data_IF_102470557431
#
_entry.id   IF_102470557431
#
_cell.length_a   1.000
_cell.length_b   1.000
_cell.length_c   1.000
_cell.angle_alpha   90.00
_cell.angle_beta   90.00
_cell.angle_gamma   90.00
#
_symmetry.space_group_name_H-M   'P 1'
#
loop_
_entity.id
_entity.type
_entity.pdbx_description
1 polymer ?
#
# COMPACT_ATOMS: atom_id res chain seq x y z
N UNK A 1 11.25 -10.95 -14.67
CA UNK A 1 9.73 -10.09 -13.64
C UNK A 1 10.20 -9.35 -12.69
N UNK A 2 9.08 -8.01 -13.41
CA UNK A 2 9.24 -6.44 -12.81
C UNK A 2 7.85 -6.49 -12.08
N UNK A 3 7.47 -7.66 -11.25
CA UNK A 3 6.44 -7.22 -10.29
C UNK A 3 6.85 -7.44 -8.61
N UNK A 4 6.43 -6.67 -7.98
CA UNK A 4 6.43 -6.94 -6.36
C UNK A 4 4.73 -7.14 -5.98
N UNK A 5 4.77 -7.68 -4.71
CA UNK A 5 3.56 -7.64 -4.06
C UNK A 5 4.11 -7.70 -2.21
N UNK A 6 3.25 -6.83 -1.71
CA UNK A 6 3.75 -6.50 -0.27
C UNK A 6 2.55 -5.85 0.01
N UNK A 7 2.64 -5.77 1.72
CA UNK A 7 1.55 -5.25 2.55
C UNK A 7 2.42 -4.22 3.26
N UNK A 8 1.54 -3.30 3.88
CA UNK A 8 1.95 -2.53 4.98
C UNK A 8 1.30 -3.57 6.85
N UNK A 9 2.13 -3.34 7.56
CA UNK A 9 1.64 -4.65 8.55
C UNK A 9 0.89 -3.85 9.37
N UNK A 10 -0.18 -4.14 10.54
CA UNK A 10 -0.52 -3.67 11.85
C UNK A 10 -0.20 -4.85 12.73
N UNK A 11 0.49 -3.98 13.89
CA UNK A 11 0.58 -4.97 14.81
C UNK A 11 -0.52 -5.30 15.44
N UNK A 12 -1.04 -6.69 15.89
CA UNK A 12 -1.99 -7.19 16.68
C UNK A 12 -3.73 -6.66 15.10
N UNK A 13 -3.47 -6.68 14.47
CA UNK A 13 -4.69 -6.93 13.42
C UNK A 13 -5.26 -7.50 12.84
N UNK A 14 -6.38 -7.96 12.79
CA UNK A 14 -6.92 -9.41 12.03
C UNK A 14 -6.94 -8.82 10.75
N UNK A 15 -7.02 -10.09 9.56
CA UNK A 15 -6.91 -10.26 8.36
C UNK A 15 -7.63 -9.03 7.33
N UNK A 16 -8.86 -8.86 8.02
CA UNK A 16 -10.00 -8.07 7.57
C UNK A 16 -9.58 -6.96 8.27
N UNK A 17 -8.97 -6.69 9.16
CA UNK A 17 -8.14 -4.85 8.95
C UNK A 17 -7.37 -4.79 8.72
N UNK A 18 -6.30 -6.02 8.45
CA UNK A 18 -5.18 -5.58 7.69
C UNK A 18 -5.63 -5.48 6.14
N UNK A 19 -6.49 -5.84 5.54
CA UNK A 19 -6.64 -5.74 3.82
C UNK A 19 -7.78 -4.57 3.74
N UNK A 20 -9.05 -4.29 4.75
CA UNK A 20 -9.05 -2.85 5.03
C UNK A 20 -7.70 -1.42 5.06
N UNK A 21 -6.96 -1.71 5.76
CA UNK A 21 -5.95 -1.00 5.91
C UNK A 21 -4.99 -1.36 4.69
N UNK A 22 -4.93 -1.77 4.19
CA UNK A 22 -3.94 -1.57 3.02
C UNK A 22 -4.64 -1.21 1.40
N UNK A 23 -5.90 -1.42 2.07
CA UNK A 23 -6.97 -0.82 0.50
C UNK A 23 -6.68 0.10 0.81
N UNK A 24 -7.43 1.57 2.25
CA UNK A 24 -7.39 2.41 2.10
C UNK A 24 -6.08 3.31 1.81
N UNK A 25 -5.17 2.55 2.10
CA UNK A 25 -3.67 3.09 1.50
C UNK A 25 -3.57 3.23 0.23
N UNK A 26 -4.05 2.17 -0.44
CA UNK A 26 -4.08 1.66 -2.15
C UNK A 26 -5.04 3.18 -2.92
N UNK A 27 -6.11 3.40 -2.56
CA UNK A 27 -7.15 3.85 -2.26
C UNK A 27 -6.68 5.51 -2.56
N UNK A 28 -6.23 6.34 -1.25
CA UNK A 28 -5.71 7.32 -0.93
C UNK A 28 -4.21 7.73 -1.73
N UNK A 29 -3.62 6.55 -2.04
CA UNK A 29 -2.36 7.20 -3.55
C UNK A 29 -2.93 7.29 -4.48
N UNK A 30 -3.89 6.63 -5.04
CA UNK A 30 -4.50 6.39 -6.29
C UNK A 30 -5.26 8.23 -6.52
N UNK A 31 -6.04 8.60 -5.42
CA UNK A 31 -6.68 10.34 -5.54
C UNK A 31 -6.08 10.77 -5.08
N UNK A 32 -4.99 10.62 -4.52
CA UNK A 32 -3.90 11.88 -4.18
C UNK A 32 -3.56 11.98 -5.75
N UNK A 33 -3.30 11.52 -7.02
CA UNK A 33 -2.27 11.21 -7.99
C UNK A 33 -1.09 10.69 -7.78
N UNK A 34 -0.84 10.02 -6.45
CA UNK A 34 0.82 9.62 -5.64
C UNK A 34 1.09 8.83 -6.53
N UNK A 35 -0.03 8.01 -6.95
CA UNK A 35 0.68 6.30 -7.50
C UNK A 35 -0.38 5.39 -7.75
N UNK A 36 -0.28 5.24 -9.21
CA UNK A 36 -0.94 3.91 -9.47
C UNK A 36 -0.76 2.64 -8.74
N UNK A 37 -1.03 1.79 -8.03
CA UNK A 37 -0.87 0.65 -8.06
C UNK A 37 -2.23 -0.10 -8.09
N UNK A 38 -2.10 -1.72 -8.37
CA UNK A 38 -3.03 -2.90 -7.91
C UNK A 38 -3.37 -3.52 -6.31
N UNK A 39 -4.30 -4.22 -6.02
CA UNK A 39 -4.31 -5.37 -4.66
C UNK A 39 -4.20 -6.61 -5.62
N UNK A 40 -3.96 -7.33 -4.44
CA UNK A 40 -4.13 -8.80 -5.04
C UNK A 40 -4.09 -9.58 -3.92
N UNK A 41 -4.48 -11.33 -4.19
CA UNK A 41 -4.56 -12.18 -2.68
C UNK A 41 -2.79 -13.20 -2.97
N UNK A 42 -2.34 -13.41 -1.90
CA UNK A 42 -0.97 -14.02 -2.10
C UNK A 42 -0.99 -14.61 -0.60
N UNK A 43 -1.19 -16.27 -0.75
CA UNK A 43 -1.31 -17.43 0.39
C UNK A 43 -2.89 -16.80 0.80
N UNK A 44 -4.06 -16.99 0.38
CA UNK A 44 -4.88 -16.29 0.98
C UNK A 44 -4.59 -14.99 1.59
N UNK A 45 -3.91 -14.04 1.79
CA UNK A 45 -3.94 -12.73 2.14
C UNK A 45 -4.01 -11.35 1.46
N UNK A 46 -4.99 -10.91 1.70
CA UNK A 46 -4.57 -9.51 0.79
C UNK A 46 -3.03 -8.68 0.98
N UNK A 47 -2.73 -8.16 -0.01
CA UNK A 47 -1.51 -7.41 -1.04
C UNK A 47 -1.89 -6.46 -1.80
N UNK A 48 -0.87 -5.25 -1.68
CA UNK A 48 -1.04 -4.70 -2.69
C UNK A 48 0.34 -4.64 -3.74
N UNK A 49 0.27 -4.61 -4.99
CA UNK A 49 0.98 -4.91 -6.22
C UNK A 49 1.85 -4.09 -6.65
N UNK A 50 2.76 -4.07 -7.13
CA UNK A 50 3.31 -2.66 -8.09
C UNK A 50 4.16 -3.47 -8.99
N UNK A 51 3.52 -3.10 -10.95
CA UNK A 51 4.17 -3.76 -11.77
C UNK A 51 4.81 -2.31 -12.23
N UNK A 52 6.24 -2.62 -12.18
CA UNK A 52 7.32 -2.17 -12.69
C UNK A 52 7.37 -2.01 -14.32
N UNK A 53 6.44 -1.88 -15.19
CA UNK A 53 6.47 -1.62 -16.41
C UNK A 53 7.08 -0.20 -17.06
N UNK A 54 6.70 0.72 -16.66
CA UNK A 54 7.55 2.22 -17.08
C UNK A 54 8.60 2.29 -17.12
N UNK A 55 9.30 1.97 -18.26
CA UNK A 55 10.58 2.21 -18.86
C UNK A 55 10.98 3.87 -18.03
N UNK A 56 10.07 4.89 -17.69
CA UNK A 56 10.99 5.89 -17.05
C UNK A 56 10.61 5.95 -15.67
N UNK A 57 10.24 4.71 -14.95
CA UNK A 57 10.16 4.94 -13.58
C UNK A 57 11.72 4.89 -13.28
N UNK A 58 12.22 5.58 -11.62
CA UNK A 58 13.76 6.08 -11.58
C UNK A 58 13.32 5.43 -10.03
N UNK A 59 14.08 5.26 -9.40
CA UNK A 59 14.30 5.03 -7.77
C UNK A 59 13.63 5.89 -7.20
N UNK A 60 13.62 7.22 -7.40
CA UNK A 60 13.49 8.15 -6.21
C UNK A 60 11.35 8.12 -6.29
N UNK A 61 11.07 7.76 -8.14
CA UNK A 61 9.65 7.58 -7.94
C UNK A 61 9.35 6.33 -6.95
N UNK A 62 10.07 5.63 -6.85
CA UNK A 62 10.00 4.07 -6.05
C UNK A 62 9.82 4.86 -4.54
N UNK A 63 11.16 5.63 -4.50
CA UNK A 63 11.22 6.11 -2.78
C UNK A 63 10.09 6.64 -2.55
N UNK A 64 9.56 8.01 -3.07
CA UNK A 64 8.20 8.44 -3.39
C UNK A 64 7.02 7.54 -2.63
N UNK A 65 6.76 6.52 -3.53
CA UNK A 65 6.18 5.68 -3.08
C UNK A 65 6.01 5.33 -2.00
N UNK A 66 7.09 4.46 -1.00
CA UNK A 66 7.43 3.86 0.10
C UNK A 66 7.29 5.43 0.91
N UNK A 67 8.04 6.11 0.90
CA UNK A 67 7.68 7.37 1.80
C UNK A 67 6.61 7.53 1.98
N UNK A 68 5.12 8.03 0.94
CA UNK A 68 3.91 8.39 0.77
C UNK A 68 2.96 6.97 1.53
N UNK A 69 3.08 5.69 1.11
CA UNK A 69 2.67 4.88 1.77
C UNK A 69 2.95 4.81 3.81
N UNK A 70 3.66 4.90 3.73
CA UNK A 70 4.63 5.33 5.10
C UNK A 70 3.50 6.53 5.59
N UNK A 71 3.53 7.63 5.13
CA UNK A 71 2.87 8.54 6.39
C UNK A 71 1.46 7.76 5.75
N UNK A 72 0.53 7.44 4.91
CA UNK A 72 -0.84 7.40 4.91
C UNK A 72 -1.23 6.61 5.97
N UNK A 73 -0.21 5.64 5.89
CA UNK A 73 -0.56 4.16 6.72
C UNK A 73 -0.38 4.99 8.67
N UNK A 74 0.67 5.99 9.09
CA UNK A 74 0.59 6.49 10.42
C UNK A 74 -0.63 7.53 10.38
N UNK A 75 -1.24 8.13 8.90
CA UNK A 75 -2.39 9.00 9.51
C UNK A 75 -3.64 7.97 9.54
N UNK A 76 -3.46 7.15 8.75
CA UNK A 76 -5.16 6.35 9.32
C UNK A 76 -4.98 5.66 10.15
N UNK A 77 -4.01 4.96 10.63
CA UNK A 77 -3.77 4.51 12.44
C UNK A 77 -4.19 5.72 12.53
N UNK A 78 -3.77 6.58 13.13
CA UNK A 78 -4.51 7.77 14.04
C UNK A 78 -5.54 8.21 13.76
N UNK A 79 -6.25 7.98 12.62
CA UNK A 79 -7.82 8.57 12.20
C UNK A 79 -8.54 7.40 13.33
N UNK A 80 -7.93 6.11 13.08
CA UNK A 80 -8.94 5.19 13.57
C UNK A 80 -9.02 4.96 15.20
N UNK A 81 -10.57 4.73 15.62
CA UNK A 81 -10.07 4.59 17.07
C UNK A 81 -9.31 3.67 17.43
N UNK A 82 -8.88 3.64 19.04
CA UNK A 82 -8.52 2.72 19.23
C UNK A 82 -8.86 1.24 19.86
N UNK A 83 -8.51 0.07 18.74
CA UNK A 83 -9.26 -1.21 18.66
C UNK A 83 -9.08 -1.93 20.03
#
# INVERSE_FOLDING_TARGET
INIVSFRHRLDDGSEEGLKAFNTEILLRLQEEGIAALSDTTVHGRHCLRVAIANHRTRRDDLDLLVREMLRLGREIKAAAPPM
#
